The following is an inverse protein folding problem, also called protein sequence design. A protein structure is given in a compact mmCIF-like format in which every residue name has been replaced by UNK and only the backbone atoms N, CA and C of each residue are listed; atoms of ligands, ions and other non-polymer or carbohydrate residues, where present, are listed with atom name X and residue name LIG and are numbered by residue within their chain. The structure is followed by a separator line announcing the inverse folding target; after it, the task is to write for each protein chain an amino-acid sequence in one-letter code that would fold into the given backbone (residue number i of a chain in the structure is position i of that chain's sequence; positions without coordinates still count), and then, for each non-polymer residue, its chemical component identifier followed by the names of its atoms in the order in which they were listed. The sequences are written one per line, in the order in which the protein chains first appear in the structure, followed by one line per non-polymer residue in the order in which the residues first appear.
data_IF_531421204023
#
_entry.id   IF_531421204023
#
_cell.length_a   1.000
_cell.length_b   1.000
_cell.length_c   1.000
_cell.angle_alpha   90.00
_cell.angle_beta   90.00
_cell.angle_gamma   90.00
#
_symmetry.space_group_name_H-M   'P 1'
#
loop_
_entity.id
_entity.type
_entity.pdbx_description
1 polymer ?
#
# COMPACT_ATOMS: atom_id res chain seq x y z
N UNK A 1 17.54 6.23 9.34
CA UNK A 1 16.11 6.79 8.91
C UNK A 1 15.48 5.53 9.39
N UNK A 2 14.49 5.50 9.98
CA UNK A 2 13.64 4.28 10.34
C UNK A 2 12.12 4.19 9.28
N UNK A 3 12.03 3.30 8.81
CA UNK A 3 11.08 2.63 8.10
C UNK A 3 9.88 1.87 8.62
N UNK A 4 8.41 1.72 9.12
CA UNK A 4 7.90 1.14 9.85
C UNK A 4 6.63 0.89 8.52
N UNK A 5 6.59 -0.39 8.51
CA UNK A 5 6.13 -1.50 7.65
C UNK A 5 4.98 -2.32 8.53
N UNK A 6 3.91 -2.87 8.12
CA UNK A 6 3.67 -4.17 8.22
C UNK A 6 4.51 -5.19 8.19
N UNK A 7 4.23 -6.02 8.86
CA UNK A 7 4.83 -7.56 8.75
C UNK A 7 4.82 -8.47 7.81
N UNK A 8 5.96 -9.37 7.34
CA UNK A 8 5.63 -9.98 5.73
C UNK A 8 4.74 -11.34 5.88
N UNK A 9 4.03 -11.39 5.19
CA UNK A 9 3.18 -12.33 5.31
C UNK A 9 2.69 -13.02 3.45
N UNK A 10 2.34 -13.90 3.37
CA UNK A 10 2.05 -15.00 2.25
C UNK A 10 3.40 -14.79 0.98
N UNK A 11 4.47 -14.84 1.95
CA UNK A 11 6.00 -15.19 0.96
C UNK A 11 6.08 -13.44 0.37
N UNK A 12 5.42 -12.59 0.91
CA UNK A 12 5.24 -11.07 0.61
C UNK A 12 6.09 -10.37 1.56
N UNK A 13 7.27 -9.41 1.57
CA UNK A 13 7.79 -8.98 2.50
C UNK A 13 6.79 -7.82 2.94
N UNK A 14 5.79 -7.44 2.82
CA UNK A 14 4.78 -7.02 3.65
C UNK A 14 2.83 -7.61 3.07
N UNK A 15 2.30 -7.51 4.44
CA UNK A 15 1.11 -7.38 4.02
C UNK A 15 0.32 -7.01 3.48
N UNK A 16 0.30 -5.09 3.96
CA UNK A 16 0.11 -4.50 3.46
C UNK A 16 0.21 -3.61 1.94
N UNK A 17 -0.35 -3.04 1.32
CA UNK A 17 -0.23 -2.54 -0.30
C UNK A 17 0.95 -1.44 -0.35
N UNK A 18 0.24 -0.81 0.08
CA UNK A 18 0.75 0.43 0.73
C UNK A 18 2.31 0.39 1.51
N UNK A 19 2.42 -0.27 2.51
CA UNK A 19 3.74 -0.77 3.02
C UNK A 19 4.82 -1.41 1.90
N UNK A 20 4.36 -2.71 0.97
CA UNK A 20 4.97 -3.05 -0.49
C UNK A 20 5.61 -1.25 -1.04
N UNK A 21 4.34 -0.96 -1.54
CA UNK A 21 4.95 0.31 -2.22
C UNK A 21 6.45 1.30 -1.33
N UNK A 22 6.39 1.14 -0.20
CA UNK A 22 7.60 1.57 0.68
C UNK A 22 8.62 0.60 0.50
N UNK A 23 9.05 -0.47 0.53
CA UNK A 23 9.83 -1.23 0.61
C UNK A 23 10.86 -1.66 -0.49
N UNK A 24 10.86 -1.35 -1.49
CA UNK A 24 11.84 -1.05 -2.78
C UNK A 24 12.76 -0.07 -2.33
N UNK A 25 12.60 1.16 -1.38
CA UNK A 25 13.80 2.21 -1.12
C UNK A 25 14.57 1.45 -0.21
N UNK A 26 14.31 0.22 0.43
CA UNK A 26 15.45 -0.64 1.29
C UNK A 26 16.28 -1.10 0.53
N UNK A 27 16.02 -1.49 -0.75
CA UNK A 27 16.96 -2.10 -2.13
C UNK A 27 17.78 -1.10 -2.65
N UNK A 28 17.11 0.00 -2.91
CA UNK A 28 17.89 1.36 -3.40
C UNK A 28 18.80 2.15 -2.17
N UNK A 29 18.38 1.89 -0.60
CA UNK A 29 19.29 2.69 0.33
C UNK A 29 19.42 1.97 1.51
N UNK A 30 20.68 1.25 1.47
CA UNK A 30 20.81 0.48 2.39
C UNK A 30 21.03 0.84 3.92
N UNK A 31 20.83 2.49 4.02
CA UNK A 31 20.73 3.24 5.59
C UNK A 31 19.45 3.22 5.93
N UNK A 32 18.45 2.52 5.64
CA UNK A 32 17.03 2.43 5.94
C UNK A 32 16.51 1.20 6.98
N UNK A 33 16.93 1.57 7.94
CA UNK A 33 16.27 0.19 8.80
C UNK A 33 14.94 0.23 8.85
N UNK A 34 14.40 -1.15 8.68
CA UNK A 34 12.94 -1.56 8.65
C UNK A 34 13.16 -1.88 9.93
N UNK A 35 11.90 -1.42 10.08
CA UNK A 35 10.98 -1.39 11.91
C UNK A 35 9.81 -2.28 11.63
N UNK A 36 9.41 -3.63 12.10
CA UNK A 36 8.17 -4.30 11.90
C UNK A 36 7.39 -4.08 13.05
N UNK A 37 6.79 -2.90 13.03
CA UNK A 37 5.88 -2.64 14.35
C UNK A 37 4.77 -3.66 14.49
N UNK A 38 4.49 -3.76 15.56
CA UNK A 38 2.93 -4.52 15.76
C UNK A 38 2.10 -2.78 16.04
N UNK A 39 0.97 -2.73 15.27
CA UNK A 39 -0.11 -1.54 15.22
C UNK A 39 -0.28 -1.46 16.51
N UNK A 40 0.07 -0.40 16.86
CA UNK A 40 0.39 0.43 18.14
C UNK A 40 -0.32 1.52 18.24
N UNK A 41 -1.43 2.23 17.23
CA UNK A 41 -1.99 3.37 17.05
C UNK A 41 -1.91 4.02 15.74
N UNK A 42 -1.33 4.34 15.23
CA UNK A 42 -0.80 4.96 13.59
C UNK A 42 -1.33 4.01 12.63
N UNK A 43 -1.63 5.01 11.61
CA UNK A 43 -2.29 3.89 10.04
C UNK A 43 -0.35 4.14 9.40
N UNK A 44 0.24 2.43 9.39
CA UNK A 44 1.07 2.13 9.05
C UNK A 44 1.41 1.89 7.50
N UNK A 45 1.92 2.27 6.38
CA UNK A 45 3.59 2.45 6.33
C UNK A 45 3.70 4.04 6.98
N UNK A 46 5.08 4.53 7.51
CA UNK A 46 5.39 5.68 7.95
C UNK A 46 6.98 5.75 7.90
N UNK A 47 7.84 6.97 7.46
CA UNK A 47 8.94 6.89 7.43
C UNK A 47 9.16 7.96 8.55
N UNK A 48 10.25 7.99 9.45
CA UNK A 48 10.91 8.78 10.27
C UNK A 48 12.11 9.30 9.85
N UNK A 49 12.50 10.43 9.43
CA UNK A 49 13.66 11.03 9.11
C UNK A 49 14.12 11.67 10.31
N UNK A 50 15.54 11.50 10.12
CA UNK A 50 17.03 12.10 11.15
C UNK A 50 16.13 13.29 11.98
N UNK A 51 15.79 14.43 11.17
CA UNK A 51 15.18 15.31 11.50
C UNK A 51 14.02 15.05 12.20
N UNK A 52 13.06 14.03 12.56
CA UNK A 52 12.05 13.93 13.42
C UNK A 52 10.69 13.86 12.54
N UNK A 53 10.96 14.02 11.27
CA UNK A 53 9.49 14.17 10.47
C UNK A 53 9.32 12.42 10.32
N UNK A 54 7.71 13.04 10.09
CA UNK A 54 6.75 11.81 9.49
C UNK A 54 6.29 11.89 8.40
N UNK A 55 7.10 10.82 7.70
CA UNK A 55 5.84 10.96 5.78
C UNK A 55 5.35 9.71 6.16
N UNK A 56 3.97 10.09 5.62
CA UNK A 56 3.02 8.47 5.68
C UNK A 56 2.66 8.26 4.18
N UNK A 57 2.46 9.99 3.66
CA UNK A 57 1.86 9.68 1.91
C UNK A 57 3.51 8.97 1.24
N UNK A 58 3.03 8.30 0.11
CA UNK A 58 3.64 7.91 -0.46
C UNK A 58 4.40 8.63 -1.81
N UNK A 59 3.77 9.76 -2.05
CA UNK A 59 3.67 10.60 -2.95
C UNK A 59 5.29 11.62 -2.38
N UNK A 60 4.94 11.91 -1.05
CA UNK A 60 5.97 12.49 -0.57
C UNK A 60 6.83 11.80 -0.17
N UNK A 61 6.71 10.92 0.32
CA UNK A 61 8.05 9.89 -0.12
C UNK A 61 9.07 9.79 -0.73
N UNK A 62 8.38 9.41 -2.30
CA UNK A 62 9.32 9.93 -3.56
C UNK A 62 9.79 11.21 -3.33
N UNK A 63 9.33 12.17 -3.20
CA UNK A 63 9.85 13.48 -3.40
C UNK A 63 10.83 13.62 -2.68
N UNK A 64 10.47 13.06 -1.63
CA UNK A 64 11.97 12.95 -0.12
C UNK A 64 12.64 11.92 -0.60
N UNK A 65 12.70 10.94 -1.11
CA UNK A 65 13.57 10.74 -1.96
C UNK A 65 14.69 11.28 -3.33
N UNK A 66 13.89 11.59 -4.19
CA UNK A 66 14.50 12.76 -4.70
C UNK A 66 15.36 13.63 -4.36
N UNK A 67 14.83 14.64 -3.72
CA UNK A 67 15.63 15.32 -2.57
C UNK A 67 16.67 14.90 -1.92
N UNK A 68 16.81 13.78 -1.61
CA UNK A 68 17.96 13.06 -0.73
C UNK A 68 19.26 13.33 -1.47
N UNK A 69 19.95 13.68 -0.59
CA UNK A 69 21.61 13.87 -1.42
C UNK A 69 22.49 12.63 -1.90
N UNK A 70 21.44 11.46 -1.36
CA UNK A 70 22.34 10.11 -2.06
C UNK A 70 22.23 10.02 -3.82
N UNK A 71 22.76 9.45 -4.15
CA UNK A 71 23.29 9.59 -5.92
C UNK A 71 21.89 8.18 -6.25
N UNK A 72 20.75 8.49 -5.84
CA UNK A 72 19.79 7.73 -6.55
C UNK A 72 19.36 8.32 -7.73
N UNK A 73 19.36 7.16 -8.78
CA UNK A 73 18.88 6.81 -10.06
C UNK A 73 17.29 6.31 -9.54
N UNK A 74 16.33 7.29 -9.47
CA UNK A 74 15.15 6.66 -9.37
C UNK A 74 14.18 7.10 -10.38
N UNK A 75 14.24 8.35 -11.15
CA UNK A 75 13.23 8.25 -12.12
C UNK A 75 13.92 9.68 -13.19
N UNK A 76 14.83 9.84 -12.47
CA UNK A 76 15.45 11.18 -13.41
C UNK A 76 16.15 11.09 -14.28
N UNK A 77 15.98 10.27 -14.84
CA UNK A 77 16.40 10.05 -16.39
C UNK A 77 15.45 9.27 -17.50
N UNK A 78 14.05 9.91 -16.95
CA UNK A 78 12.83 9.00 -17.91
C UNK A 78 12.62 10.48 -18.79
N UNK A 79 12.20 9.97 -19.86
CA UNK A 79 12.00 10.89 -20.92
C UNK A 79 10.73 11.02 -21.00
N UNK A 80 10.15 12.17 -21.55
CA UNK A 80 8.55 12.95 -20.92
C UNK A 80 7.61 12.09 -21.09
N UNK A 81 7.86 11.26 -22.29
CA UNK A 81 6.95 10.37 -22.73
C UNK A 81 6.76 9.34 -21.96
N UNK A 82 7.58 8.20 -21.22
CA UNK A 82 7.52 7.39 -20.10
C UNK A 82 7.29 7.75 -18.99
N UNK A 83 7.10 9.29 -18.74
CA UNK A 83 6.65 9.70 -17.60
C UNK A 83 4.89 10.04 -17.78
N UNK A 84 4.81 10.05 -18.60
CA UNK A 84 3.27 10.15 -19.22
C UNK A 84 2.40 8.71 -19.71
N UNK A 85 3.24 8.14 -19.59
CA UNK A 85 2.85 6.10 -19.64
C UNK A 85 3.07 5.75 -18.70
N UNK A 86 4.07 5.90 -17.58
CA UNK A 86 3.76 5.52 -15.92
C UNK A 86 2.61 6.28 -14.97
N UNK A 87 2.17 7.57 -15.28
CA UNK A 87 1.18 8.39 -15.19
C UNK A 87 -0.30 7.57 -15.32
N UNK A 88 -0.02 7.16 -16.47
CA UNK A 88 -1.29 6.23 -17.30
C UNK A 88 -1.28 5.12 -16.51
N UNK A 89 -0.60 4.12 -16.76
CA UNK A 89 -0.56 2.98 -15.75
C UNK A 89 -0.75 2.98 -14.89
N UNK A 90 -0.28 4.45 -13.79
CA UNK A 90 -0.65 4.04 -12.42
C UNK A 90 -2.18 4.75 -11.86
N UNK A 91 -2.18 5.27 -13.36
CA UNK A 91 -3.77 5.87 -13.40
C UNK A 91 -4.49 4.62 -13.22
N UNK A 92 -4.71 3.82 -14.50
CA UNK A 92 -5.18 2.24 -14.71
C UNK A 92 -5.47 1.09 -13.47
N UNK A 93 -4.08 1.25 -12.92
CA UNK A 93 -3.70 0.25 -11.32
C UNK A 93 -4.99 0.75 -10.51
N UNK A 94 -5.16 2.15 -9.99
CA UNK A 94 -5.65 2.69 -9.33
C UNK A 94 -7.14 2.63 -9.62
N UNK A 95 -7.59 2.62 -10.76
CA UNK A 95 -9.12 2.87 -10.95
C UNK A 95 -9.34 1.12 -11.28
N UNK A 96 -8.69 0.44 -11.81
CA UNK A 96 -9.78 -1.03 -12.45
C UNK A 96 -8.76 -2.06 -11.50
N UNK A 97 -7.81 -1.97 -11.03
CA UNK A 97 -7.15 -3.15 -9.72
C UNK A 97 -7.23 -2.84 -8.41
N UNK A 98 -7.09 -1.72 -7.60
CA UNK A 98 -7.56 -1.12 -6.36
C UNK A 98 -8.99 -1.69 -6.05
N UNK A 99 -9.81 -1.30 -6.70
CA UNK A 99 -11.30 -1.57 -6.18
C UNK A 99 -11.71 -3.05 -6.15
N UNK A 100 -11.29 -4.07 -7.12
CA UNK A 100 -11.05 -5.06 -7.42
C UNK A 100 -10.74 -6.04 -5.86
N UNK A 101 -8.75 -5.20 -5.77
CA UNK A 101 -8.23 -5.69 -4.90
C UNK A 101 -9.22 -5.22 -3.16
N UNK A 102 -9.67 -3.75 -3.35
CA UNK A 102 -10.43 -4.04 -1.91
C UNK A 102 -11.83 -4.48 -1.67
N UNK A 103 -11.91 -5.38 -2.82
CA UNK A 103 -12.89 -5.84 -2.77
C UNK A 103 -13.01 -7.40 -2.35
N UNK A 104 -12.13 -8.08 -2.53
CA UNK A 104 -11.28 -9.16 -2.82
C UNK A 104 -10.93 -9.27 -0.89
N UNK A 105 -10.02 -8.58 -0.77
CA UNK A 105 -9.60 -8.78 0.54
C UNK A 105 -10.58 -8.21 1.86
N UNK A 106 -11.35 -7.01 1.95
CA UNK A 106 -11.94 -6.47 2.44
C UNK A 106 -13.84 -6.79 3.07
N UNK A 107 -14.51 -7.19 1.85
CA UNK A 107 -15.72 -7.20 1.58
C UNK A 107 -16.41 -8.47 1.45
N UNK A 108 -15.20 -9.59 0.60
CA UNK A 108 -15.29 -10.88 0.52
C UNK A 108 -15.63 -11.20 2.04
N UNK A 109 -16.88 -11.95 2.12
CA UNK A 109 -16.68 -12.60 3.53
C UNK A 109 -15.95 -13.92 3.87
N UNK A 110 -15.83 -14.39 2.70
CA UNK A 110 -14.69 -15.49 3.11
C UNK A 110 -13.24 -15.08 3.00
N UNK A 111 -12.80 -14.87 1.87
CA UNK A 111 -11.37 -14.05 2.78
C UNK A 111 -10.94 -13.38 3.48
N UNK A 112 -11.75 -12.18 4.18
CA UNK A 112 -11.85 -11.66 5.06
C UNK A 112 -11.46 -12.13 6.63
N UNK A 113 -12.62 -12.98 6.88
CA UNK A 113 -12.88 -13.96 7.71
C UNK A 113 -11.60 -15.25 7.66
N UNK A 114 -11.32 -15.68 7.25
CA UNK A 114 -9.95 -16.67 7.27
C UNK A 114 -9.04 -16.24 6.94
N UNK A 115 -8.26 -15.27 5.87
CA UNK A 115 -7.16 -15.14 5.44
C UNK A 115 -6.97 -13.31 6.50
N UNK A 116 -7.60 -12.88 5.66
CA UNK A 116 -7.54 -11.11 6.00
C UNK A 116 -7.01 -10.80 7.98
N UNK A 117 -8.22 -11.08 8.46
CA UNK A 117 -8.46 -11.36 9.80
C UNK A 117 -7.47 -11.50 10.31
N UNK A 118 -7.42 -13.06 10.60
CA UNK A 118 -6.28 -13.58 11.07
C UNK A 118 -4.60 -12.78 11.19
N UNK A 119 -4.46 -12.82 10.25
CA UNK A 119 -3.01 -11.88 9.52
C UNK A 119 -3.16 -10.67 10.14
N UNK A 120 -4.02 -9.60 10.12
CA UNK A 120 -3.95 -8.65 11.02
C UNK A 120 -3.93 -8.24 12.81
N UNK A 121 -4.92 -9.56 12.29
CA UNK A 121 -5.46 -9.43 14.41
C UNK A 121 -3.94 -10.16 15.37
N UNK A 122 -3.59 -11.00 14.64
CA UNK A 122 -2.15 -11.60 14.99
C UNK A 122 -0.85 -10.35 15.22
N UNK A 123 -1.21 -9.13 14.80
CA UNK A 123 -0.33 -8.34 14.59
C UNK A 123 -0.25 -6.60 15.71
N UNK A 124 -1.50 -6.92 15.84
CA UNK A 124 -2.88 -5.92 16.67
C UNK A 124 -2.95 -6.61 18.22
N UNK A 125 -2.77 -5.47 19.05
CA UNK A 125 -3.04 -5.55 20.35
C UNK A 125 -4.17 -5.40 20.70
N UNK A 126 -5.15 -6.31 21.41
CA UNK A 126 -6.35 -6.65 21.92
C UNK A 126 -6.68 -4.89 23.10
N UNK A 127 -7.83 -4.32 22.73
CA UNK A 127 -8.62 -4.16 21.73
C UNK A 127 -8.91 -3.44 20.20
N UNK A 128 -7.16 -2.50 20.01
CA UNK A 128 -7.51 -1.92 19.15
C UNK A 128 -7.67 -2.91 17.64
N UNK A 129 -6.85 -3.95 18.13
CA UNK A 129 -7.01 -4.44 16.38
C UNK A 129 -8.66 -4.59 15.91
N UNK A 130 -9.64 -4.84 16.76
CA UNK A 130 -11.00 -5.07 16.51
C UNK A 130 -11.49 -3.01 15.95
N UNK A 131 -11.23 -2.30 16.36
CA UNK A 131 -10.74 -1.08 16.07
C UNK A 131 -10.66 -0.71 14.62
N UNK A 132 -9.38 -1.01 14.68
CA UNK A 132 -8.18 -1.00 13.19
C UNK A 132 -8.98 -1.54 12.00
N UNK A 133 -9.51 -2.81 12.22
CA UNK A 133 -10.25 -4.04 11.86
C UNK A 133 -11.40 -3.42 10.77
N UNK A 134 -12.10 -2.47 11.58
CA UNK A 134 -13.43 -2.31 11.00
C UNK A 134 -13.01 -0.90 10.52
N UNK A 135 -12.41 0.01 11.03
CA UNK A 135 -11.61 1.41 10.12
C UNK A 135 -11.23 1.06 8.67
N UNK A 136 -10.47 0.07 8.70
CA UNK A 136 -9.84 -0.61 7.32
C UNK A 136 -11.41 -1.05 6.76
N UNK A 137 -12.22 -1.58 6.60
CA UNK A 137 -13.28 -2.03 6.01
C UNK A 137 -14.10 -0.87 5.77
N UNK A 138 -14.44 -0.25 7.06
CA UNK A 138 -15.10 1.13 6.43
C UNK A 138 -14.62 1.75 5.42
N UNK A 139 -13.30 2.30 5.51
CA UNK A 139 -12.69 2.64 4.22
C UNK A 139 -12.66 2.35 3.14
N UNK A 140 -12.37 0.65 2.61
CA UNK A 140 -12.61 -0.16 1.65
C UNK A 140 -14.06 -0.13 0.89
N UNK A 141 -14.86 -0.27 2.20
CA UNK A 141 -16.77 -0.24 1.86
C UNK A 141 -16.69 1.05 0.88
N UNK A 142 -16.30 2.02 1.45
CA UNK A 142 -16.17 3.28 1.04
C UNK A 142 -15.13 3.39 -0.36
N UNK A 143 -14.66 3.04 -0.85
CA UNK A 143 -13.82 3.40 -1.70
C UNK A 143 -14.32 2.52 -2.75
N UNK A 144 -15.36 1.49 -2.87
CA UNK A 144 -15.64 0.23 -3.62
C UNK A 144 -17.12 1.21 -4.03
N UNK A 145 -17.76 1.15 -2.57
CA UNK A 145 -19.10 2.20 -3.19
C UNK A 145 -18.56 3.33 -3.86
N UNK A 146 -17.81 4.63 -3.98
CA UNK A 146 -17.59 5.58 -4.55
C UNK A 146 -17.94 4.75 -6.17
N UNK A 147 -17.38 3.75 -6.37
CA UNK A 147 -16.79 3.25 -8.09
C UNK A 147 -18.09 3.10 -8.67
N UNK A 148 -19.42 2.83 -7.84
CA UNK A 148 -20.82 2.78 -8.36
C UNK A 148 -20.98 1.50 -9.32
N UNK A 149 -20.08 0.12 -9.19
CA UNK A 149 -20.32 -0.90 -10.18
C UNK A 149 -20.28 -1.99 -9.17
N UNK A 150 -21.12 -2.93 -9.93
CA UNK A 150 -21.32 -4.53 -9.45
C UNK A 150 -19.90 -4.93 -8.49
N UNK A 151 -19.98 -6.20 -7.99
CA UNK A 151 -18.63 -6.88 -8.03
C UNK A 151 -18.03 -7.68 -9.35
N UNK A 152 -19.16 -8.14 -9.93
CA UNK A 152 -19.27 -8.52 -10.92
C UNK A 152 -17.97 -7.65 -12.10
N UNK A 153 -18.53 -6.53 -12.21
CA UNK A 153 -18.19 -5.02 -12.75
C UNK A 153 -17.15 -5.17 -12.50
N UNK A 154 -16.45 -4.96 -11.70
CA UNK A 154 -15.53 -4.65 -10.66
C UNK A 154 -14.00 -5.92 -10.83
N UNK A 155 -14.57 -7.17 -11.02
CA UNK A 155 -13.31 -8.42 -11.84
C UNK A 155 -13.50 -8.29 -13.10
N UNK A 156 -14.38 -8.05 -13.65
CA UNK A 156 -14.12 -8.03 -15.07
C UNK A 156 -13.31 -6.63 -15.23
N UNK A 157 -13.40 -5.72 -14.64
CA UNK A 157 -12.49 -4.66 -15.05
C UNK A 157 -11.20 -5.03 -14.58
N UNK A 158 -10.96 -5.53 -13.41
CA UNK A 158 -9.44 -5.72 -13.01
C UNK A 158 -8.88 -7.08 -14.29
N UNK A 159 -10.00 -8.06 -14.80
CA UNK A 159 -8.82 -8.76 -15.69
C UNK A 159 -8.93 -8.17 -17.41
N UNK A 160 -9.82 -7.44 -17.47
CA UNK A 160 -9.75 -6.68 -18.83
C UNK A 160 -7.91 -5.20 -18.47
N UNK A 161 -8.33 -4.87 -16.68
CA UNK A 161 -7.23 -4.08 -16.87
C UNK A 161 -5.77 -4.67 -16.43
N UNK A 162 -5.27 -6.08 -16.44
CA UNK A 162 -4.72 -6.96 -16.24
C UNK A 162 -3.91 -7.16 -17.42
N UNK A 163 -4.93 -7.53 -18.91
CA UNK A 163 -4.34 -7.87 -20.20
C UNK A 163 -3.89 -6.79 -20.35
N UNK A 164 -4.49 -5.49 -20.17
CA UNK A 164 -3.38 -3.92 -20.78
C UNK A 164 -2.24 -3.53 -19.91
N UNK A 165 -1.90 -4.26 -18.92
CA UNK A 165 -0.54 -4.14 -18.75
C UNK A 165 0.51 -4.78 -18.85
#
# INVERSE_FOLDING_TARGET
MFLYIWPAEFGLPSMDIESLQFMPAKFVLPQFYLNIQLGLGSDLPYLITEEQETICDFSRFVDFLRNSKQDIVLDNDLVPSQLCDFDAYSALLKQKIRPALLQTFWLDKYNYNSIIHNCYTQHLIFPYGLYYMEKKRSKASAAVKSTRKSQQQITMDAVQGSEEI
#
